data_IF_488406799979
#
_entry.id   IF_488406799979
#
_cell.length_a   1.000
_cell.length_b   1.000
_cell.length_c   1.000
_cell.angle_alpha   90.00
_cell.angle_beta   90.00
_cell.angle_gamma   90.00
#
_symmetry.space_group_name_H-M   'P 1'
#
loop_
_entity.id
_entity.type
_entity.pdbx_description
1 polymer ?
#
# COMPACT_ATOMS: atom_id res chain seq x y z
N UNK A 1 11.74 3.50 -17.70
CA UNK A 1 12.74 2.19 -17.65
C UNK A 1 12.33 0.82 -18.75
N UNK A 2 13.07 0.45 -19.30
CA UNK A 2 12.38 -0.60 -20.05
C UNK A 2 11.78 -1.71 -19.06
N UNK A 3 10.46 -2.07 -20.00
CA UNK A 3 10.14 -3.63 -18.96
C UNK A 3 11.15 -4.59 -18.71
N UNK A 4 12.01 -4.98 -19.40
CA UNK A 4 13.27 -5.90 -18.97
C UNK A 4 13.94 -5.69 -18.14
N UNK A 5 13.82 -4.20 -17.58
CA UNK A 5 14.51 -4.04 -16.21
C UNK A 5 13.54 -3.99 -15.27
N UNK A 6 12.30 -3.67 -15.04
CA UNK A 6 11.28 -3.86 -14.24
C UNK A 6 11.07 -5.10 -13.79
N UNK A 7 11.03 -6.15 -14.93
CA UNK A 7 10.99 -7.64 -14.24
C UNK A 7 12.02 -7.53 -13.28
N UNK A 8 13.09 -7.40 -14.16
CA UNK A 8 14.69 -8.12 -13.34
C UNK A 8 14.27 -7.11 -11.75
N UNK A 9 14.11 -6.30 -11.70
CA UNK A 9 13.96 -5.41 -10.53
C UNK A 9 12.95 -5.84 -9.71
N UNK A 10 11.72 -6.59 -9.92
CA UNK A 10 10.69 -7.32 -9.19
C UNK A 10 11.57 -8.16 -8.89
N UNK A 11 11.96 -9.46 -9.98
CA UNK A 11 12.56 -10.53 -9.63
C UNK A 11 13.58 -10.34 -7.89
N UNK A 12 14.56 -9.18 -8.06
CA UNK A 12 15.88 -8.98 -7.38
C UNK A 12 14.97 -8.39 -5.91
N UNK A 13 13.88 -7.81 -5.46
CA UNK A 13 12.88 -7.43 -4.44
C UNK A 13 12.38 -8.93 -3.91
N UNK A 14 11.86 -9.82 -4.93
CA UNK A 14 11.01 -10.71 -4.36
C UNK A 14 12.55 -11.74 -3.65
N UNK A 15 13.48 -12.02 -4.19
CA UNK A 15 14.47 -12.58 -3.61
C UNK A 15 14.93 -12.05 -2.56
N UNK A 16 15.06 -10.92 -2.20
CA UNK A 16 15.22 -9.93 -1.27
C UNK A 16 14.16 -10.24 0.19
N UNK A 17 12.75 -10.26 -0.27
CA UNK A 17 11.80 -10.75 0.51
C UNK A 17 11.96 -11.74 1.13
N UNK A 18 12.31 -13.01 0.62
CA UNK A 18 12.66 -14.19 0.95
C UNK A 18 14.11 -14.70 1.68
N UNK A 19 14.87 -14.01 1.03
CA UNK A 19 15.73 -13.81 2.05
C UNK A 19 15.89 -13.21 3.17
N UNK A 20 15.25 -12.13 3.12
CA UNK A 20 14.76 -11.73 4.83
C UNK A 20 14.29 -12.27 5.38
N UNK A 21 13.13 -12.97 5.25
CA UNK A 21 12.38 -13.46 5.57
C UNK A 21 12.84 -14.90 6.56
N UNK A 22 13.51 -15.79 5.58
CA UNK A 22 13.67 -16.85 5.89
C UNK A 22 14.81 -16.63 7.04
N UNK A 23 15.85 -15.43 7.59
CA UNK A 23 16.60 -14.86 7.97
C UNK A 23 15.41 -14.48 9.47
N UNK A 24 14.76 -13.90 9.35
CA UNK A 24 13.61 -13.10 10.24
C UNK A 24 13.18 -14.51 10.65
N UNK A 25 12.89 -15.83 10.53
CA UNK A 25 12.02 -17.10 10.77
C UNK A 25 13.40 -17.92 11.20
N UNK A 26 14.35 -18.02 11.08
CA UNK A 26 15.46 -18.36 11.55
C UNK A 26 15.93 -17.69 13.14
N UNK A 27 16.31 -16.24 12.82
CA UNK A 27 16.34 -15.37 14.27
C UNK A 27 15.11 -15.52 15.26
N UNK A 28 13.78 -15.77 14.57
CA UNK A 28 12.53 -15.62 16.10
C UNK A 28 12.69 -16.89 17.01
N UNK A 29 13.26 -18.04 15.46
CA UNK A 29 13.06 -20.00 16.14
C UNK A 29 14.39 -19.85 17.14
N UNK A 30 15.65 -19.20 17.00
CA UNK A 30 16.38 -18.58 17.84
C UNK A 30 16.16 -18.02 19.18
N UNK A 31 15.65 -17.07 19.22
CA UNK A 31 14.98 -16.65 20.04
C UNK A 31 14.30 -16.41 20.92
N UNK A 32 13.68 -17.99 20.29
CA UNK A 32 12.09 -18.26 20.95
C UNK A 32 10.94 -17.89 20.90
N UNK A 33 10.93 -16.26 20.24
CA UNK A 33 9.75 -15.16 19.92
C UNK A 33 8.87 -16.14 19.16
N UNK A 34 7.86 -17.02 19.75
CA UNK A 34 7.32 -17.16 19.13
C UNK A 34 5.66 -16.55 18.33
N UNK A 35 5.47 -15.04 18.51
CA UNK A 35 4.89 -14.44 18.01
C UNK A 35 5.80 -13.69 16.74
N UNK A 36 6.61 -13.53 17.26
CA UNK A 36 7.16 -13.50 15.63
C UNK A 36 7.00 -13.93 15.03
N UNK A 37 7.45 -15.06 15.06
CA UNK A 37 7.20 -16.70 14.43
C UNK A 37 6.05 -16.31 13.33
N UNK A 38 4.94 -16.34 14.19
CA UNK A 38 3.41 -16.23 13.71
C UNK A 38 3.38 -15.42 12.77
N UNK A 39 4.01 -14.07 13.26
CA UNK A 39 4.28 -12.85 11.78
C UNK A 39 5.05 -13.34 10.94
N UNK A 40 5.87 -13.74 10.69
CA UNK A 40 6.69 -14.25 9.99
C UNK A 40 5.94 -15.16 8.74
N UNK A 41 4.70 -16.01 9.38
CA UNK A 41 3.68 -16.75 8.61
C UNK A 41 2.92 -15.82 7.63
N UNK A 42 2.82 -15.08 8.56
CA UNK A 42 1.49 -13.59 7.89
C UNK A 42 2.74 -13.54 6.63
N UNK A 43 3.51 -12.94 7.06
CA UNK A 43 4.75 -12.03 5.75
C UNK A 43 4.82 -12.84 4.41
N UNK A 44 4.71 -14.34 4.29
CA UNK A 44 4.52 -14.98 3.54
C UNK A 44 3.51 -14.89 2.55
N UNK A 45 1.81 -14.49 3.38
CA UNK A 45 1.04 -14.57 2.25
C UNK A 45 0.83 -13.15 1.82
N UNK A 46 1.27 -12.05 2.71
CA UNK A 46 1.44 -10.53 2.52
C UNK A 46 1.48 -10.14 1.00
N UNK A 47 2.84 -10.60 0.38
CA UNK A 47 2.93 -10.24 -0.81
C UNK A 47 2.68 -10.50 -2.29
N UNK A 48 1.49 -11.99 -1.77
CA UNK A 48 0.47 -12.46 -2.58
C UNK A 48 -0.86 -11.83 -2.92
N UNK A 49 -1.20 -10.53 -2.06
CA UNK A 49 -2.67 -9.84 -2.35
C UNK A 49 -2.29 -9.06 -3.34
N UNK A 50 -1.83 -8.54 -4.00
CA UNK A 50 -1.58 -8.13 -5.29
C UNK A 50 -1.48 -8.36 -6.32
N UNK A 51 -0.93 -9.28 -6.61
CA UNK A 51 -0.89 -10.57 -7.66
C UNK A 51 -2.45 -11.38 -7.44
N UNK A 52 -2.74 -11.63 -6.59
CA UNK A 52 -4.04 -12.04 -6.40
C UNK A 52 -5.50 -11.30 -6.91
N UNK A 53 -5.32 -10.03 -6.47
CA UNK A 53 -6.64 -8.97 -7.37
C UNK A 53 -6.36 -9.20 -8.72
N UNK A 54 -5.02 -9.03 -9.09
CA UNK A 54 -4.73 -9.14 -10.82
C UNK A 54 -5.29 -10.40 -11.16
N UNK A 55 -5.05 -11.42 -10.81
CA UNK A 55 -5.38 -12.71 -10.86
C UNK A 55 -7.00 -12.73 -10.96
N UNK A 56 -7.76 -12.13 -9.97
CA UNK A 56 -9.08 -11.98 -9.62
C UNK A 56 -9.89 -11.40 -10.48
N UNK A 57 -9.57 -10.38 -11.27
CA UNK A 57 -9.86 -8.89 -12.09
C UNK A 57 -9.37 -9.24 -13.11
N UNK A 58 -8.39 -10.49 -13.46
CA UNK A 58 -7.76 -10.62 -15.13
C UNK A 58 -7.30 -9.66 -15.93
N UNK A 59 -6.78 -8.40 -14.95
CA UNK A 59 -5.37 -7.55 -15.40
C UNK A 59 -4.39 -8.07 -15.58
N UNK A 60 -3.86 -7.58 -16.53
CA UNK A 60 -2.13 -7.84 -16.70
C UNK A 60 -1.01 -7.08 -15.88
N UNK A 61 -0.18 -7.75 -15.33
CA UNK A 61 0.98 -7.31 -14.60
C UNK A 61 1.29 -5.74 -15.21
N UNK A 62 1.44 -5.15 -14.05
CA UNK A 62 2.38 -3.37 -14.40
C UNK A 62 3.18 -4.33 -13.00
N UNK A 63 4.53 -3.91 -13.48
CA UNK A 63 5.85 -4.26 -12.66
C UNK A 63 6.08 -3.22 -11.39
N UNK A 64 5.29 -1.78 -11.45
CA UNK A 64 5.92 -1.06 -10.87
C UNK A 64 4.75 -0.99 -9.89
N UNK A 65 3.36 -1.73 -9.68
CA UNK A 65 2.68 -1.90 -9.26
C UNK A 65 3.10 -2.78 -7.99
N UNK A 66 3.44 -4.05 -8.74
CA UNK A 66 4.29 -5.08 -8.17
C UNK A 66 5.80 -4.68 -7.23
N UNK A 67 6.52 -4.11 -7.97
CA UNK A 67 7.16 -3.77 -6.78
C UNK A 67 7.09 -2.99 -5.80
N UNK A 68 6.14 -2.01 -5.81
CA UNK A 68 5.55 -0.87 -4.88
C UNK A 68 4.75 -1.39 -3.79
N UNK A 69 4.15 -2.55 -4.12
CA UNK A 69 3.34 -3.68 -3.06
C UNK A 69 4.28 -4.25 -2.44
N UNK A 70 5.61 -4.88 -3.36
CA UNK A 70 6.77 -5.86 -2.25
C UNK A 70 7.21 -5.26 -1.39
N UNK A 71 7.79 -3.71 -2.14
CA UNK A 71 8.51 -3.01 -1.23
C UNK A 71 7.64 -2.32 -0.20
N UNK A 72 6.49 -2.16 -0.11
CA UNK A 72 5.77 -2.17 1.51
C UNK A 72 5.08 -3.21 1.96
N UNK A 73 4.87 -4.27 1.33
CA UNK A 73 4.89 -5.11 2.25
C UNK A 73 6.22 -6.31 3.37
N UNK A 74 6.80 -5.89 2.09
CA UNK A 74 8.23 -6.29 2.68
C UNK A 74 8.66 -5.09 4.23
N UNK A 75 8.38 -4.33 4.10
CA UNK A 75 8.67 -3.35 5.62
C UNK A 75 7.47 -3.26 6.51
N UNK A 76 5.81 -3.20 5.98
CA UNK A 76 4.56 -3.87 6.73
C UNK A 76 5.35 -5.37 7.65
N UNK A 77 5.40 -6.24 6.67
CA UNK A 77 5.02 -7.31 7.08
C UNK A 77 6.47 -8.31 7.76
N UNK A 78 7.53 -8.05 7.18
CA UNK A 78 8.89 -8.46 7.44
C UNK A 78 9.49 -7.86 8.48
N UNK A 79 9.75 -6.55 8.60
CA UNK A 79 10.38 -5.51 8.88
C UNK A 79 9.43 -5.08 10.29
N UNK A 80 8.16 -4.72 10.59
CA UNK A 80 7.32 -4.48 11.35
C UNK A 80 7.58 -5.47 12.00
N UNK A 81 6.27 -6.84 11.22
CA UNK A 81 5.84 -7.63 11.95
C UNK A 81 6.63 -8.93 12.64
N UNK A 82 7.90 -9.40 11.43
CA UNK A 82 8.60 -10.51 11.44
C UNK A 82 10.08 -10.07 12.52
N UNK A 83 10.21 -8.63 12.10
CA UNK A 83 11.62 -7.82 12.63
C UNK A 83 11.16 -7.29 13.79
N UNK A 84 9.99 -7.01 14.63
CA UNK A 84 9.56 -5.95 15.67
C UNK A 84 9.80 -4.75 14.90
N UNK A 85 9.57 -4.01 13.90
CA UNK A 85 10.44 -2.39 13.69
C UNK A 85 9.51 -1.72 13.71
N UNK A 86 8.06 -2.27 14.51
CA UNK A 86 7.16 -1.66 14.80
C UNK A 86 7.61 -0.33 16.30
N UNK A 87 8.03 -1.38 16.96
CA UNK A 87 9.22 -0.18 18.17
C UNK A 87 9.83 0.76 18.04
N UNK A 88 9.76 1.19 16.91
CA UNK A 88 11.10 1.88 16.13
C UNK A 88 10.25 3.77 15.99
N UNK A 89 10.60 4.16 16.89
CA UNK A 89 10.03 5.92 17.04
C UNK A 89 9.52 6.15 15.28
N UNK A 90 8.53 6.37 14.95
CA UNK A 90 7.88 6.97 13.83
C UNK A 90 7.83 6.09 12.84
N UNK A 91 7.82 4.61 12.90
CA UNK A 91 7.91 3.58 12.20
C UNK A 91 6.70 3.14 11.24
N UNK A 92 5.76 2.89 12.37
CA UNK A 92 4.79 2.61 12.10
C UNK A 92 3.62 4.37 11.11
N UNK A 93 3.98 5.23 11.47
CA UNK A 93 3.61 6.29 10.71
C UNK A 93 3.87 6.38 9.45
N UNK A 94 4.97 6.07 9.37
CA UNK A 94 6.04 6.40 8.08
C UNK A 94 5.00 5.17 7.04
N UNK A 95 4.97 4.18 7.43
CA UNK A 95 4.09 3.06 6.92
C UNK A 95 2.87 3.57 6.36
N UNK A 96 2.04 4.29 7.43
CA UNK A 96 0.54 5.03 7.44
C UNK A 96 0.72 6.22 6.09
N UNK A 97 1.63 6.48 6.15
CA UNK A 97 1.98 7.71 5.36
C UNK A 97 2.51 6.77 3.82
N UNK A 98 3.20 6.02 4.12
CA UNK A 98 3.65 5.64 2.24
C UNK A 98 1.99 4.80 2.20
N UNK A 99 1.35 3.98 2.55
CA UNK A 99 -0.10 3.40 2.99
C UNK A 99 -0.79 4.13 2.10
N UNK A 100 -0.83 5.62 2.78
CA UNK A 100 -1.66 6.65 1.99
C UNK A 100 -1.45 6.81 0.54
N UNK A 101 -0.21 6.79 0.35
CA UNK A 101 0.49 7.37 -1.56
C UNK A 101 -0.26 5.92 -1.91
N UNK A 102 -0.08 4.63 -1.32
CA UNK A 102 -0.32 3.70 -2.53
C UNK A 102 -1.89 3.43 -2.57
N UNK A 103 -2.76 3.83 -1.41
CA UNK A 103 -4.22 3.35 -1.21
C UNK A 103 -4.70 4.81 -2.84
N UNK A 104 -4.41 5.84 -2.58
CA UNK A 104 -4.71 6.91 -3.49
C UNK A 104 -4.03 6.07 -5.16
N UNK A 105 -2.99 6.05 -5.04
CA UNK A 105 -2.64 5.23 -6.40
C UNK A 105 -4.01 4.60 -6.61
N UNK A 106 -4.24 3.06 -5.62
CA UNK A 106 -4.93 2.33 -6.01
C UNK A 106 -6.64 3.11 -6.22
N UNK A 107 -6.94 3.98 -5.94
CA UNK A 107 -7.79 4.61 -6.39
C UNK A 107 -8.28 5.38 -7.45
N UNK A 108 -6.94 5.87 -7.75
CA UNK A 108 -7.24 6.19 -9.20
C UNK A 108 -7.18 5.48 -10.01
N UNK A 109 -6.78 3.85 -10.14
CA UNK A 109 -6.74 3.18 -10.42
C UNK A 109 -8.15 2.53 -10.94
N UNK A 110 -9.09 2.55 -9.64
CA UNK A 110 -10.18 2.39 -9.50
C UNK A 110 -11.20 2.97 -9.96
N UNK A 111 -10.70 4.44 -9.91
CA UNK A 111 -11.57 5.32 -10.68
C UNK A 111 -11.93 5.25 -12.32
N UNK A 112 -10.76 4.59 -13.03
CA UNK A 112 -10.49 5.03 -14.40
C UNK A 112 -10.80 3.88 -14.82
N UNK A 113 -11.09 1.98 -13.49
CA UNK A 113 -11.37 0.99 -14.32
C UNK A 113 -13.15 1.31 -14.02
N UNK A 114 -13.94 2.30 -13.18
CA UNK A 114 -15.16 2.02 -13.22
C UNK A 114 -15.38 3.05 -14.46
N UNK A 115 -14.74 4.23 -14.50
CA UNK A 115 -14.97 4.97 -15.44
C UNK A 115 -14.80 4.20 -16.87
N UNK A 116 -14.11 3.71 -17.61
CA UNK A 116 -13.57 3.07 -19.10
C UNK A 116 -12.77 3.99 -19.77
N UNK A 117 -12.85 5.51 -19.33
CA UNK A 117 -11.92 6.44 -20.18
C UNK A 117 -11.18 6.92 -19.21
N UNK A 118 -10.43 7.09 -19.70
CA UNK A 118 -8.82 7.90 -19.09
C UNK A 118 -9.01 9.41 -19.07
N UNK A 119 -9.79 10.16 -19.56
CA UNK A 119 -9.15 11.71 -19.94
C UNK A 119 -10.88 12.04 -19.50
N UNK A 120 -10.56 12.88 -18.84
CA UNK A 120 -11.58 13.65 -18.36
C UNK A 120 -12.40 14.63 -19.29
N UNK A 121 -13.24 14.69 -19.58
CA UNK A 121 -14.14 15.42 -20.08
C UNK A 121 -15.01 16.93 -19.60
N UNK A 122 -14.65 17.16 -18.35
CA UNK A 122 -14.92 18.19 -17.78
C UNK A 122 -13.88 18.61 -16.17
N UNK A 123 -14.09 20.01 -16.28
CA UNK A 123 -13.42 20.38 -15.00
C UNK A 123 -14.41 19.71 -13.74
N UNK A 124 -15.47 19.63 -13.83
CA UNK A 124 -16.55 18.67 -12.69
C UNK A 124 -16.76 17.67 -12.41
N UNK A 125 -15.78 16.96 -13.57
CA UNK A 125 -15.52 15.58 -13.77
C UNK A 125 -14.09 15.17 -12.86
N UNK A 126 -13.15 16.30 -12.98
CA UNK A 126 -11.76 16.56 -12.17
C UNK A 126 -12.06 16.42 -11.18
N UNK A 127 -13.39 17.24 -10.89
CA UNK A 127 -13.53 17.88 -9.03
C UNK A 127 -14.16 16.78 -8.62
N UNK A 128 -15.07 15.62 -9.13
CA UNK A 128 -15.32 14.53 -8.72
C UNK A 128 -14.54 13.50 -8.28
N UNK A 129 -13.63 13.20 -9.08
CA UNK A 129 -12.50 12.36 -9.41
C UNK A 129 -11.47 12.56 -7.64
N UNK A 130 -11.06 14.04 -7.86
CA UNK A 130 -10.22 14.32 -6.41
C UNK A 130 -10.97 14.26 -5.32
N UNK A 131 -12.14 14.40 -5.24
CA UNK A 131 -13.17 13.80 -3.85
C UNK A 131 -12.91 12.51 -3.76
N UNK A 132 -13.38 11.74 -4.99
CA UNK A 132 -12.99 10.01 -5.05
C UNK A 132 -12.25 9.58 -4.52
N UNK A 133 -10.82 9.36 -4.64
CA UNK A 133 -9.69 9.09 -4.50
C UNK A 133 -9.21 9.48 -2.95
N UNK A 134 -9.81 11.10 -2.55
CA UNK A 134 -9.24 10.86 -1.07
C UNK A 134 -10.40 10.78 0.25
N UNK A 135 -11.55 10.46 -0.80
CA UNK A 135 -12.75 9.84 -0.30
C UNK A 135 -12.23 8.24 0.34
N UNK A 136 -12.10 7.38 -0.98
CA UNK A 136 -11.41 6.04 -0.63
C UNK A 136 -10.30 5.84 0.15
N UNK A 137 -8.86 6.60 0.34
CA UNK A 137 -7.82 6.91 1.00
C UNK A 137 -8.75 6.72 2.45
N UNK A 138 -9.11 7.92 2.40
CA UNK A 138 -9.43 7.84 4.24
C UNK A 138 -10.50 6.80 4.76
N UNK A 139 -11.62 6.13 3.70
CA UNK A 139 -11.62 5.18 3.96
C UNK A 139 -11.14 3.45 4.22
N UNK A 140 -10.22 4.13 3.60
CA UNK A 140 -9.23 2.59 3.56
C UNK A 140 -8.59 2.48 4.93
N UNK A 141 -8.41 3.72 5.19
CA UNK A 141 -7.46 4.25 6.22
C UNK A 141 -8.09 3.69 7.72
N UNK A 142 -9.36 4.29 7.87
CA UNK A 142 -10.23 4.14 8.56
C UNK A 142 -11.02 2.65 8.68
N UNK A 143 -10.84 1.81 7.50
CA UNK A 143 -11.45 0.21 7.61
C UNK A 143 -9.91 -0.75 8.58
N UNK A 144 -8.79 0.05 7.91
CA UNK A 144 -7.60 -0.48 8.78
C UNK A 144 -7.80 -0.31 10.42
N UNK A 145 -7.83 0.67 10.56
CA UNK A 145 -7.82 0.83 12.29
C UNK A 145 -9.35 0.31 12.81
N UNK A 146 -10.41 0.21 11.99
CA UNK A 146 -11.14 -1.18 12.71
C UNK A 146 -10.88 -2.38 12.82
N UNK A 147 -9.61 -3.04 11.78
CA UNK A 147 -9.40 -3.73 11.63
C UNK A 147 -8.32 -4.56 12.34
N UNK A 148 -7.77 -3.55 13.20
CA UNK A 148 -6.85 -3.22 15.22
C UNK A 148 -7.63 -3.42 15.91
N UNK A 149 -8.35 -2.66 15.99
CA UNK A 149 -9.40 -2.56 16.82
C UNK A 149 -9.95 -4.19 17.22
N UNK A 150 -10.69 -4.42 15.94
CA UNK A 150 -11.04 -5.77 16.20
C UNK A 150 -9.83 -7.03 16.51
N UNK A 151 -8.35 -6.92 16.50
CA UNK A 151 -7.57 -7.79 16.70
C UNK A 151 -7.71 -7.26 18.15
N UNK A 152 -7.88 -6.39 18.74
CA UNK A 152 -7.64 -6.08 20.16
C UNK A 152 -8.94 -6.95 20.82
N UNK A 153 -9.97 -6.91 20.18
CA UNK A 153 -11.66 -7.38 20.87
C UNK A 153 -11.24 -8.67 20.93
N UNK A 154 -11.18 -9.16 19.55
CA UNK A 154 -11.36 -10.89 19.37
C UNK A 154 -10.08 -11.72 19.52
N UNK A 155 -8.77 -11.21 19.41
CA UNK A 155 -7.80 -11.63 19.56
C UNK A 155 -6.73 -11.52 20.57
N UNK A 156 -6.88 -10.44 21.31
CA UNK A 156 -6.43 -9.65 22.29
C UNK A 156 -4.84 -9.16 22.03
N UNK A 157 -4.72 -9.10 20.73
CA UNK A 157 -3.41 -8.44 20.35
C UNK A 157 -3.57 -6.93 20.08
N UNK A 158 -3.11 -6.42 21.17
CA UNK A 158 -2.69 -4.83 20.45
C UNK A 158 -2.03 -4.06 19.76
N UNK A 159 -2.18 -4.10 18.09
CA UNK A 159 -1.84 -3.56 17.57
C UNK A 159 -2.12 -1.82 17.26
N UNK A 160 -3.13 -2.04 17.86
CA UNK A 160 -3.59 -0.17 17.53
C UNK A 160 -3.51 0.64 18.74
N UNK A 161 -2.47 0.09 19.43
CA UNK A 161 -1.83 0.86 21.08
C UNK A 161 -2.62 1.04 21.82
N UNK A 162 -3.70 0.67 22.36
CA UNK A 162 -4.68 1.22 22.57
C UNK A 162 -4.29 1.37 24.44
N UNK A 163 -3.31 1.22 25.16
CA UNK A 163 -3.42 1.03 26.17
C UNK A 163 -2.16 1.97 26.80
N UNK A 164 -0.82 2.36 25.45
CA UNK A 164 0.56 2.96 25.47
C UNK A 164 -0.50 4.60 24.83
N UNK A 165 -0.97 4.71 24.02
CA UNK A 165 -1.53 5.72 22.96
C UNK A 165 -3.22 5.99 22.68
N UNK A 166 -3.80 4.67 22.67
CA UNK A 166 -5.22 4.99 22.66
C UNK A 166 -5.72 5.55 21.67
N UNK A 167 -6.47 6.84 21.76
CA UNK A 167 -7.37 7.48 20.58
C UNK A 167 -6.02 8.08 19.60
N UNK A 168 -5.02 8.20 19.96
CA UNK A 168 -3.88 9.02 19.70
C UNK A 168 -3.18 8.09 18.29
N UNK A 169 -2.92 7.20 18.51
CA UNK A 169 -2.32 6.91 17.72
C UNK A 169 -3.32 6.45 16.43
N UNK A 170 -4.13 5.59 16.41
CA UNK A 170 -5.39 5.70 15.78
C UNK A 170 -5.28 7.32 14.81
N UNK A 171 -5.71 7.99 15.42
CA UNK A 171 -6.03 9.74 14.64
C UNK A 171 -4.88 9.87 13.86
N UNK A 172 -3.24 9.77 14.37
CA UNK A 172 -2.43 9.88 13.66
C UNK A 172 -1.83 8.88 12.69
N UNK A 173 -2.19 7.66 12.58
CA UNK A 173 -2.37 6.90 11.40
C UNK A 173 -3.07 7.23 10.30
N UNK A 174 -4.58 7.95 10.69
CA UNK A 174 -5.22 8.13 9.74
C UNK A 174 -4.95 9.38 8.92
N UNK A 175 -4.37 10.56 10.15
CA UNK A 175 -3.78 11.95 9.24
C UNK A 175 -2.80 11.36 8.32
N UNK A 176 -1.48 10.76 9.07
CA UNK A 176 -0.53 10.18 8.11
C UNK A 176 -1.21 9.79 6.79
N UNK A 177 -2.25 8.84 7.12
CA UNK A 177 -2.44 8.39 5.43
C UNK A 177 -3.34 9.19 4.21
N UNK A 178 -3.88 10.37 4.96
CA UNK A 178 -4.99 11.54 4.18
C UNK A 178 -3.86 12.01 3.96
N UNK A 179 -2.39 12.57 4.80
CA UNK A 179 -1.57 14.12 4.70
C UNK A 179 -1.05 13.46 3.22
N UNK A 180 -0.43 12.00 3.20
CA UNK A 180 -0.02 11.63 1.93
C UNK A 180 -0.67 11.23 1.19
N UNK A 181 -2.28 10.97 1.03
CA UNK A 181 -3.01 10.93 0.39
C UNK A 181 -3.38 12.34 -0.60
N UNK A 182 -3.51 13.32 -0.05
CA UNK A 182 -3.65 14.85 -0.09
C UNK A 182 -2.03 15.26 -0.99
N UNK A 183 -1.07 15.03 -0.24
CA UNK A 183 0.06 15.01 -1.17
C UNK A 183 0.10 14.63 -2.51
N UNK A 184 0.08 13.45 -2.56
CA UNK A 184 -0.48 12.48 -3.91
C UNK A 184 -1.62 13.33 -5.04
N UNK A 185 -2.53 13.67 -4.48
CA UNK A 185 -3.82 14.51 -4.96
C UNK A 185 -3.36 15.96 -5.71
N UNK A 186 -2.61 16.97 -4.64
CA UNK A 186 -1.51 17.89 -5.18
C UNK A 186 -1.04 17.43 -6.26
N UNK A 187 -0.23 16.72 -6.61
CA UNK A 187 0.70 15.99 -7.47
C UNK A 187 0.04 15.96 -8.67
N UNK A 188 -1.27 15.58 -8.44
CA UNK A 188 -2.03 15.32 -9.83
C UNK A 188 -3.27 16.59 -10.20
N UNK A 189 -3.12 17.08 -9.30
CA UNK A 189 -3.33 18.83 -9.65
C UNK A 189 -2.72 19.36 -10.52
N UNK A 190 -1.44 19.36 -10.21
CA UNK A 190 -0.43 19.82 -10.97
C UNK A 190 0.14 18.99 -12.22
N UNK A 191 0.46 18.23 -12.30
CA UNK A 191 0.24 17.36 -13.50
C UNK A 191 -1.11 17.91 -14.52
N UNK A 192 -2.16 17.60 -14.15
CA UNK A 192 -3.43 18.38 -14.80
C UNK A 192 -3.21 19.23 -15.27
N UNK A 193 -2.93 20.76 -14.91
CA UNK A 193 -2.72 21.98 -15.18
C UNK A 193 -1.08 21.98 -15.97
N UNK A 194 -0.25 21.16 -15.53
CA UNK A 194 0.82 21.56 -15.90
C UNK A 194 1.52 20.53 -17.41
N UNK A 195 0.88 19.37 -17.46
CA UNK A 195 1.38 18.41 -18.30
C UNK A 195 2.65 17.81 -18.26
N UNK A 196 3.03 17.50 -17.19
CA UNK A 196 4.78 17.26 -16.58
C UNK A 196 4.36 16.17 -16.03
N UNK A 197 4.51 14.44 -16.78
CA UNK A 197 4.53 13.27 -16.35
C UNK A 197 5.22 13.25 -14.80
N UNK A 198 4.68 12.40 -13.96
CA UNK A 198 5.44 12.14 -13.17
C UNK A 198 5.37 10.69 -12.80
N UNK A 199 6.14 10.06 -11.95
CA UNK A 199 6.40 8.41 -12.10
C UNK A 199 4.72 7.83 -12.01
N UNK A 200 4.29 8.14 -11.19
CA UNK A 200 2.98 7.54 -10.52
C UNK A 200 1.80 8.54 -11.46
N UNK A 201 2.31 8.92 -12.25
CA UNK A 201 1.09 9.54 -13.35
C UNK A 201 1.26 8.11 -14.65
N UNK A 202 2.56 7.81 -14.69
CA UNK A 202 2.72 7.07 -15.53
C UNK A 202 2.53 5.08 -15.04
N UNK A 203 2.29 4.74 -13.97
CA UNK A 203 1.57 3.68 -13.56
C UNK A 203 0.71 3.52 -13.58
N UNK A 204 -0.50 4.41 -13.56
CA UNK A 204 -2.18 3.94 -13.72
C UNK A 204 -2.27 4.57 -15.22
N UNK A 205 -1.57 5.46 -15.84
CA UNK A 205 -1.70 5.73 -17.42
C UNK A 205 -1.21 4.05 -17.99
N UNK A 206 -0.42 3.48 -17.47
CA UNK A 206 0.13 1.97 -18.12
C UNK A 206 -0.58 0.62 -17.89
N UNK A 207 -1.40 0.93 -16.56
CA UNK A 207 -2.13 0.21 -16.07
C UNK A 207 -3.72 -0.03 -16.62
N UNK A 208 -3.94 1.06 -16.55
CA UNK A 208 -5.44 1.66 -17.93
C UNK A 208 -5.44 0.98 -19.51
N UNK A 209 -3.90 1.62 -19.66
CA UNK A 209 -3.80 1.22 -21.47
C UNK A 209 -3.86 -0.37 -21.30
N UNK A 210 -3.29 -0.90 -20.30
CA UNK A 210 -3.52 -2.78 -20.64
C UNK A 210 -4.16 -3.35 -20.01
N UNK A 211 -5.16 -2.95 -19.40
CA UNK A 211 -6.06 -3.52 -18.63
C UNK A 211 -7.60 -2.77 -18.77
N UNK A 212 -8.03 -1.68 -19.21
CA UNK A 212 -8.97 -0.83 -19.25
C UNK A 212 -9.81 -0.72 -20.67
N UNK A 213 -8.62 0.10 -21.60
CA UNK A 213 -8.30 0.68 -22.48
C UNK A 213 -8.88 -0.28 -24.03
N UNK A 214 -9.34 -1.27 -23.87
CA UNK A 214 -9.76 -2.43 -25.14
C UNK A 214 -10.86 -2.44 -25.68
#
# INVERSE_FOLDING_TARGET
MQEKTLKKVWYGSIVLYIGTLAFAFGYNLYTKDYHSVGMAFVAMLTPCIVPLIFKLCHWNVVYEIYILSNVFTYFASVWGGALDAYRLYGFDKALHFSSGWLITTAAVILYFTIKGDRKFQSKREFAIFLIFINAVNMAVAQLWEFYEYAMLIFFKNDCINHYTQGVHDSITDMLCATVAGIGLTVFLVLYYKNGRRSFFVNIYEKFYDRNVGK
#
